data_IF_474252068453
#
_entry.id   IF_474252068453
#
_cell.length_a   1.000
_cell.length_b   1.000
_cell.length_c   1.000
_cell.angle_alpha   90.00
_cell.angle_beta   90.00
_cell.angle_gamma   90.00
#
_symmetry.space_group_name_H-M   'P 1'
#
loop_
_entity.id
_entity.type
_entity.pdbx_description
1 polymer ?
#
# COMPACT_ATOMS: atom_id res chain seq x y z
N UNK A 1 -31.67 30.21 -1.16
CA UNK A 1 -30.46 30.35 -0.98
C UNK A 1 -30.18 29.61 -3.05
N UNK A 2 -29.32 30.68 -3.31
CA UNK A 2 -29.00 30.09 -5.08
C UNK A 2 -27.70 30.42 -5.76
N UNK A 3 -27.22 29.40 -5.99
CA UNK A 3 -27.33 27.84 -5.59
C UNK A 3 -27.48 27.31 -4.56
N UNK A 4 -28.40 26.15 -4.18
CA UNK A 4 -28.73 25.73 -2.58
C UNK A 4 -27.63 24.77 -2.01
N UNK A 5 -28.10 24.63 -0.85
CA UNK A 5 -26.91 24.04 -0.20
C UNK A 5 -27.29 22.80 -0.57
N UNK A 6 -25.54 22.13 -0.38
CA UNK A 6 -25.18 20.26 -0.63
C UNK A 6 -24.90 19.70 0.93
N UNK A 7 -25.18 18.27 0.62
CA UNK A 7 -25.33 17.17 1.56
C UNK A 7 -25.33 18.15 2.74
N UNK A 8 -27.10 18.06 2.76
CA UNK A 8 -27.66 18.60 4.13
C UNK A 8 -27.36 19.63 4.58
N UNK A 9 -26.52 20.83 3.97
CA UNK A 9 -26.49 22.17 4.57
C UNK A 9 -27.77 22.86 4.61
N UNK A 10 -27.86 23.95 5.53
CA UNK A 10 -29.40 24.67 5.69
C UNK A 10 -28.86 26.01 5.30
N UNK A 11 -29.53 26.60 4.81
CA UNK A 11 -29.85 28.14 4.22
C UNK A 11 -29.93 28.98 5.38
N UNK A 12 -29.22 29.48 5.76
CA UNK A 12 -29.15 30.71 7.14
C UNK A 12 -29.04 31.92 6.91
N UNK A 13 -28.75 32.64 5.62
CA UNK A 13 -29.04 33.82 5.33
C UNK A 13 -28.93 33.51 3.70
N UNK A 14 -28.34 35.09 3.07
CA UNK A 14 -28.83 35.11 1.72
C UNK A 14 -27.56 34.46 1.11
N UNK A 15 -27.63 33.77 0.36
CA UNK A 15 -26.66 32.59 -0.11
C UNK A 15 -25.04 32.27 0.73
N UNK A 16 -25.91 32.21 2.07
CA UNK A 16 -25.02 31.52 3.54
C UNK A 16 -25.22 30.51 3.56
N UNK A 17 -24.96 29.23 3.21
CA UNK A 17 -24.81 28.25 3.83
C UNK A 17 -24.32 27.51 5.41
N UNK A 18 -24.63 26.76 6.38
CA UNK A 18 -24.11 26.49 7.68
C UNK A 18 -24.09 24.62 7.09
N UNK A 19 -23.23 24.15 7.31
CA UNK A 19 -22.59 22.83 7.07
C UNK A 19 -22.91 22.02 8.20
N UNK A 20 -22.98 21.15 7.76
CA UNK A 20 -22.52 20.01 9.03
C UNK A 20 -21.33 19.80 9.12
N UNK A 21 -20.65 19.61 10.26
CA UNK A 21 -19.48 18.52 10.95
C UNK A 21 -18.51 18.18 9.65
N UNK A 22 -19.16 17.87 8.90
CA UNK A 22 -18.78 17.05 7.95
C UNK A 22 -18.27 17.17 6.51
N UNK A 23 -18.62 18.69 6.55
CA UNK A 23 -19.01 19.49 4.86
C UNK A 23 -18.45 20.90 5.12
N UNK A 24 -17.60 21.20 4.27
CA UNK A 24 -16.78 22.72 3.73
C UNK A 24 -17.03 23.07 2.84
N UNK A 25 -17.19 24.32 2.64
CA UNK A 25 -17.26 25.15 1.06
C UNK A 25 -18.45 26.17 1.26
N UNK A 26 -18.96 26.95 0.47
CA UNK A 26 -19.56 27.71 0.29
C UNK A 26 -21.14 27.47 0.17
N UNK A 27 -20.57 25.91 -0.42
CA UNK A 27 -21.98 25.18 -0.81
C UNK A 27 -22.50 23.85 0.46
N UNK A 28 -21.71 23.68 1.05
CA UNK A 28 -21.02 22.07 1.88
C UNK A 28 -20.47 20.99 1.20
N UNK A 29 -19.85 21.74 -0.09
CA UNK A 29 -20.36 20.59 -1.38
C UNK A 29 -18.62 20.15 -0.64
N UNK A 30 -18.10 20.14 -0.30
CA UNK A 30 -16.20 19.75 -0.09
C UNK A 30 -16.71 18.33 1.62
N UNK A 31 -16.09 17.07 1.41
CA UNK A 31 -16.46 16.47 2.27
C UNK A 31 -14.81 16.41 2.78
N UNK A 32 -15.23 16.48 4.40
CA UNK A 32 -14.33 16.57 5.57
C UNK A 32 -13.44 15.34 6.11
N UNK A 33 -12.45 15.02 6.12
CA UNK A 33 -11.85 13.79 6.68
C UNK A 33 -11.00 14.14 7.94
N UNK A 34 -11.65 13.74 8.91
CA UNK A 34 -10.99 14.05 10.43
C UNK A 34 -9.26 13.87 10.60
N UNK A 35 -9.29 12.64 9.97
CA UNK A 35 -7.58 12.27 9.53
C UNK A 35 -7.35 12.74 8.24
N UNK A 36 -6.23 13.59 8.08
CA UNK A 36 -5.91 13.81 6.62
C UNK A 36 -5.60 12.58 5.88
N UNK A 37 -5.93 12.23 4.71
CA UNK A 37 -5.47 11.78 4.03
C UNK A 37 -4.10 11.56 3.50
N UNK A 38 -3.46 10.65 3.33
CA UNK A 38 -2.07 10.42 2.86
C UNK A 38 -1.62 10.28 1.90
N UNK A 39 0.16 10.40 1.32
CA UNK A 39 0.37 10.02 0.08
C UNK A 39 -0.18 10.54 -1.24
N UNK A 40 -0.75 11.97 -1.23
CA UNK A 40 -1.65 12.29 -1.85
C UNK A 40 -2.98 11.88 -2.62
N UNK A 41 -3.64 10.95 -1.05
CA UNK A 41 -5.04 10.85 -1.13
C UNK A 41 -5.90 12.00 -1.16
N UNK A 42 -7.65 11.42 -1.71
CA UNK A 42 -8.58 12.68 -1.90
C UNK A 42 -9.88 12.32 -1.03
N UNK A 43 -9.98 13.41 0.06
CA UNK A 43 -11.31 13.12 0.96
C UNK A 43 -12.56 13.23 0.03
N UNK A 44 -13.03 12.35 -0.59
CA UNK A 44 -14.49 11.91 -1.06
C UNK A 44 -15.70 12.00 -0.30
N UNK A 45 -15.88 11.52 0.92
CA UNK A 45 -16.98 11.49 1.51
C UNK A 45 -16.29 11.40 3.01
N UNK A 46 -17.03 12.02 4.32
CA UNK A 46 -16.66 12.13 5.27
C UNK A 46 -15.39 10.72 5.83
N UNK A 47 -14.75 11.17 5.98
CA UNK A 47 -13.51 10.24 6.33
C UNK A 47 -13.36 8.66 5.70
N UNK A 48 -13.84 9.17 4.44
CA UNK A 48 -13.28 8.08 3.25
C UNK A 48 -12.30 8.53 2.41
N UNK A 49 -11.16 8.22 2.57
CA UNK A 49 -10.22 8.61 1.26
C UNK A 49 -9.97 7.73 0.10
N UNK A 50 -10.15 8.48 -0.79
CA UNK A 50 -9.95 8.02 -2.27
C UNK A 50 -8.30 7.80 -2.41
N UNK A 51 -7.22 6.36 -2.49
CA UNK A 51 -5.82 6.63 -2.63
C UNK A 51 -6.12 6.26 -3.94
N UNK A 52 -4.48 6.34 -4.94
CA UNK A 52 -4.04 5.76 -5.66
C UNK A 52 -3.86 4.27 -5.77
N UNK A 53 -4.72 3.38 -5.77
CA UNK A 53 -4.68 2.20 -5.52
C UNK A 53 -3.37 1.29 -6.23
N UNK A 54 -2.77 1.79 -7.55
CA UNK A 54 -1.39 1.33 -7.62
C UNK A 54 -0.49 1.45 -6.74
N UNK A 55 -0.75 2.26 -5.92
CA UNK A 55 0.40 2.65 -4.85
C UNK A 55 0.48 2.59 -3.13
N UNK A 56 -0.98 2.96 -2.92
CA UNK A 56 -1.48 3.13 -1.86
C UNK A 56 -2.70 2.34 -1.11
N UNK A 57 -2.73 2.29 0.08
CA UNK A 57 -4.28 1.58 0.54
C UNK A 57 -4.23 2.01 1.73
N UNK A 58 -5.57 1.38 2.85
CA UNK A 58 -5.90 1.88 4.13
C UNK A 58 -6.60 2.70 4.21
N UNK A 59 -7.06 2.98 5.38
CA UNK A 59 -8.37 4.04 5.90
C UNK A 59 -7.58 5.68 5.50
N UNK A 60 -6.39 5.90 5.27
CA UNK A 60 -6.03 7.13 4.80
C UNK A 60 -4.67 7.24 3.73
N UNK A 61 -4.71 6.07 3.39
CA UNK A 61 -4.15 5.94 1.67
C UNK A 61 -2.42 5.70 2.61
N UNK A 62 -2.30 5.11 3.73
CA UNK A 62 -0.96 5.23 4.64
C UNK A 62 -0.14 3.68 4.17
N UNK A 63 -0.99 2.73 3.97
CA UNK A 63 0.16 1.75 3.75
C UNK A 63 0.14 1.50 1.99
N UNK A 64 1.87 1.29 2.05
CA UNK A 64 1.92 0.76 0.26
C UNK A 64 1.29 -0.16 -0.38
N UNK A 65 1.32 -0.45 -1.23
CA UNK A 65 1.23 -1.28 -2.29
C UNK A 65 2.02 -1.57 -3.31
N UNK A 66 2.34 -2.64 -3.01
CA UNK A 66 3.40 -3.21 -4.18
C UNK A 66 2.98 -4.25 -5.50
N UNK A 67 3.06 -3.68 -6.61
CA UNK A 67 2.16 -4.28 -7.58
C UNK A 67 2.53 -5.96 -7.79
N UNK A 68 3.65 -6.09 -7.70
CA UNK A 68 4.63 -7.43 -7.67
C UNK A 68 4.37 -8.18 -5.82
N UNK A 69 3.47 -8.92 -5.01
CA UNK A 69 4.27 -9.23 -4.11
C UNK A 69 5.49 -9.68 -3.71
N UNK A 70 5.50 -9.46 -2.41
CA UNK A 70 7.02 -9.52 -1.64
C UNK A 70 6.63 -11.14 -1.53
N UNK A 71 7.99 -11.72 -1.67
CA UNK A 71 7.89 -13.65 -1.42
C UNK A 71 8.53 -13.74 -0.07
N UNK A 72 8.64 -14.52 0.17
CA UNK A 72 9.02 -15.52 1.35
C UNK A 72 9.35 -14.77 2.60
N UNK A 73 8.10 -13.83 2.98
CA UNK A 73 7.73 -13.01 3.98
C UNK A 73 8.10 -11.66 3.80
N UNK A 74 8.65 -11.11 3.27
CA UNK A 74 9.24 -9.98 2.68
C UNK A 74 7.49 -9.09 2.69
N UNK A 75 7.94 -7.77 3.60
CA UNK A 75 7.14 -6.58 3.66
C UNK A 75 7.21 -5.59 2.43
N UNK A 76 6.14 -5.34 1.92
CA UNK A 76 5.94 -3.86 1.32
C UNK A 76 6.34 -2.72 1.92
N UNK A 77 7.20 -1.94 1.76
CA UNK A 77 7.45 -0.84 3.22
C UNK A 77 7.25 0.63 2.38
N UNK A 78 7.57 0.57 0.93
CA UNK A 78 6.64 1.88 -0.51
C UNK A 78 6.29 1.21 -1.04
N UNK A 79 6.06 1.90 -2.41
CA UNK A 79 5.36 1.20 -3.23
C UNK A 79 6.57 1.15 -4.27
N UNK A 80 6.39 -0.80 -4.57
CA UNK A 80 7.28 -1.37 -5.34
C UNK A 80 8.42 -1.80 -4.55
N UNK A 81 8.82 -1.65 -3.51
CA UNK A 81 9.91 -1.79 -2.73
C UNK A 81 9.30 -2.50 -1.32
N UNK A 82 10.44 -3.77 -1.45
CA UNK A 82 9.79 -4.70 -0.36
C UNK A 82 11.13 -4.67 0.70
N UNK A 83 10.57 -4.79 1.61
CA UNK A 83 11.97 -5.34 3.00
C UNK A 83 12.11 -6.65 2.75
N UNK A 84 12.68 -7.27 2.99
CA UNK A 84 13.32 -8.75 2.53
C UNK A 84 13.48 -9.03 4.27
N UNK A 85 13.43 -10.57 4.66
CA UNK A 85 14.07 -11.54 5.56
C UNK A 85 15.15 -11.59 5.22
N UNK A 86 15.69 -11.88 6.92
CA UNK A 86 16.90 -12.39 6.29
C UNK A 86 17.21 -13.65 5.59
N UNK A 87 18.56 -13.47 5.11
CA UNK A 87 19.09 -14.45 3.88
C UNK A 87 17.83 -14.37 2.66
N UNK A 88 16.88 -13.69 2.32
CA UNK A 88 16.65 -13.36 1.26
C UNK A 88 17.18 -11.94 0.28
N UNK A 89 16.83 -11.73 -0.74
CA UNK A 89 17.14 -10.24 -1.57
C UNK A 89 16.28 -10.42 -2.93
N UNK A 90 16.90 -9.52 -3.93
CA UNK A 90 15.87 -9.33 -5.21
C UNK A 90 14.68 -8.23 -4.79
N UNK A 91 13.97 -7.75 -5.55
CA UNK A 91 12.84 -6.55 -5.81
C UNK A 91 12.02 -6.89 -5.22
N UNK A 92 11.48 -8.27 -5.21
CA UNK A 92 10.46 -9.35 -4.56
C UNK A 92 10.76 -10.26 -3.43
N UNK A 93 12.11 -10.00 -2.81
CA UNK A 93 12.92 -11.14 -1.85
C UNK A 93 12.23 -12.41 -2.90
N UNK A 94 12.49 -12.53 -4.30
CA UNK A 94 12.72 -13.55 -4.80
C UNK A 94 13.74 -14.18 -4.86
N UNK A 95 14.90 -13.65 -4.09
CA UNK A 95 16.16 -14.98 -4.30
C UNK A 95 16.68 -15.38 -3.27
N UNK A 96 17.30 -16.40 -2.28
CA UNK A 96 17.70 -16.50 -1.60
C UNK A 96 19.46 -16.72 -1.29
N UNK A 97 19.46 -16.26 -0.05
CA UNK A 97 21.45 -16.44 0.29
C UNK A 97 21.55 -17.70 0.57
N UNK A 98 22.37 -18.39 -0.33
CA UNK A 98 22.83 -19.72 0.44
C UNK A 98 24.70 -19.12 0.59
N UNK A 99 24.68 -19.34 1.68
CA UNK A 99 26.40 -18.79 2.47
C UNK A 99 27.36 -19.47 1.63
N UNK A 100 27.01 -20.86 1.55
CA UNK A 100 27.72 -21.59 0.12
C UNK A 100 27.05 -21.95 -0.89
N UNK A 101 28.02 -21.65 -1.85
CA UNK A 101 27.52 -21.68 -3.05
C UNK A 101 26.82 -23.67 -3.50
N UNK A 102 25.64 -23.75 -4.28
CA UNK A 102 25.19 -24.97 -4.32
C UNK A 102 26.23 -25.57 -5.73
N UNK A 103 26.60 -26.53 -5.71
CA UNK A 103 27.80 -27.49 -6.43
C UNK A 103 27.15 -28.25 -7.91
N UNK A 104 27.63 -28.63 -8.71
CA UNK A 104 27.17 -29.26 -9.51
C UNK A 104 25.28 -28.94 -10.13
N UNK A 105 25.23 -27.70 -10.69
CA UNK A 105 23.95 -26.99 -11.40
C UNK A 105 22.99 -27.14 -10.09
N UNK A 106 23.10 -27.03 -8.42
CA UNK A 106 22.30 -27.49 -7.63
C UNK A 106 21.81 -25.97 -7.48
N UNK A 107 20.59 -25.15 -7.05
CA UNK A 107 19.89 -24.30 -7.28
C UNK A 107 19.73 -23.41 -6.11
N UNK A 108 19.79 -22.65 -5.69
CA UNK A 108 19.62 -22.56 -3.70
C UNK A 108 17.84 -21.89 -3.82
N UNK A 109 17.17 -23.12 -3.02
CA UNK A 109 15.99 -22.75 -3.40
C UNK A 109 15.68 -21.77 -1.69
N UNK A 110 15.96 -21.90 -0.75
CA UNK A 110 15.85 -21.05 0.59
C UNK A 110 17.48 -21.17 1.48
N UNK A 111 17.11 -20.05 2.55
CA UNK A 111 18.66 -19.66 3.05
C UNK A 111 19.44 -21.57 3.47
N UNK A 112 20.82 -21.25 2.98
CA UNK A 112 21.28 -22.58 3.25
C UNK A 112 20.56 -24.01 2.70
N UNK A 113 20.18 -23.75 1.55
CA UNK A 113 19.44 -24.92 1.18
C UNK A 113 19.51 -24.86 -0.61
N UNK A 114 19.98 -26.02 -0.64
CA UNK A 114 20.42 -26.50 -2.11
C UNK A 114 19.27 -27.50 -2.95
N UNK A 115 18.16 -27.06 -3.85
CA UNK A 115 17.66 -28.36 -4.81
C UNK A 115 18.43 -28.75 -5.94
N UNK A 116 19.10 -30.26 -5.42
CA UNK A 116 19.66 -30.53 -6.26
C UNK A 116 19.96 -31.00 -7.34
N UNK A 117 20.29 -30.97 -9.10
CA UNK A 117 19.90 -31.76 -9.86
C UNK A 117 20.24 -33.70 -9.96
N UNK A 118 19.75 -34.28 -11.10
CA UNK A 118 19.07 -35.26 -10.82
C UNK A 118 20.51 -35.94 -10.73
N UNK A 119 21.07 -36.86 -9.76
CA UNK A 119 22.18 -37.78 -9.34
C UNK A 119 23.15 -37.20 -8.43
N UNK A 120 22.42 -35.98 -7.86
CA UNK A 120 23.29 -35.44 -6.61
C UNK A 120 22.91 -35.12 -5.78
N UNK A 121 23.97 -35.29 -4.15
CA UNK A 121 22.97 -35.18 -2.77
C UNK A 121 23.80 -34.72 -1.88
N UNK A 122 23.16 -34.51 -0.87
CA UNK A 122 23.75 -33.82 0.21
C UNK A 122 23.54 -32.17 0.13
N UNK A 123 23.79 -31.54 1.49
CA UNK A 123 23.84 -30.15 1.75
C UNK A 123 24.12 -29.37 0.42
N UNK A 124 24.90 -29.73 -0.10
CA UNK A 124 25.87 -28.42 -1.47
C UNK A 124 25.45 -28.91 -3.35
N UNK A 125 24.72 -30.39 -3.46
CA UNK A 125 24.36 -31.06 -4.42
C UNK A 125 25.37 -31.20 -5.13
#
# INVERSE_FOLDING_TARGET
>A
CSPGCRNGGLCIAKNTCKCSQWFVGEQCEFPVCRSTCLNGGRCVKPNVCLCDSRFWTGVRCQLPVCMFPCLHGGRCVRPNQCSCQSGYYGKMCEKAICKDSCFNGGRCIRPGTCACAFGFTGPRC
#
